data_IF_942550608601
#
_entry.id   IF_942550608601
#
_cell.length_a   1.000
_cell.length_b   1.000
_cell.length_c   1.000
_cell.angle_alpha   90.00
_cell.angle_beta   90.00
_cell.angle_gamma   90.00
#
_symmetry.space_group_name_H-M   'P 1'
#
loop_
_entity.id
_entity.type
_entity.pdbx_description
1 polymer ?
#
# COMPACT_ATOMS: atom_id res chain seq x y z
N UNK A 1 -33.14 21.29 -8.07
CA UNK A 1 -33.38 22.18 -6.65
C UNK A 1 -34.58 21.54 -6.59
N UNK A 2 -35.18 20.69 -5.74
CA UNK A 2 -36.46 20.39 -5.55
C UNK A 2 -37.32 21.13 -3.93
N UNK A 3 -37.86 21.78 -4.47
CA UNK A 3 -38.31 22.59 -2.93
C UNK A 3 -39.37 21.77 -2.15
N UNK A 4 -39.51 21.09 -1.09
CA UNK A 4 -40.62 20.06 -0.78
C UNK A 4 -41.01 21.22 0.63
N UNK A 5 -42.65 21.54 0.27
CA UNK A 5 -43.01 22.04 1.19
C UNK A 5 -43.86 21.54 2.10
N UNK A 6 -43.43 21.54 3.84
CA UNK A 6 -44.02 20.68 4.75
C UNK A 6 -44.97 21.97 5.22
N UNK A 7 -46.44 20.99 5.07
CA UNK A 7 -47.66 21.95 5.90
C UNK A 7 -47.45 21.48 7.31
N UNK A 8 -47.19 22.07 8.23
CA UNK A 8 -47.48 22.27 9.73
C UNK A 8 -48.64 22.74 10.31
N UNK A 9 -49.52 21.75 10.70
CA UNK A 9 -50.60 22.30 10.70
C UNK A 9 -50.80 21.87 13.16
N UNK A 10 -50.59 23.52 13.46
CA UNK A 10 -51.13 23.53 14.12
C UNK A 10 -50.75 25.46 14.97
N UNK A 11 -52.31 26.10 15.20
CA UNK A 11 -52.12 27.52 15.71
C UNK A 11 -51.20 27.91 16.17
N UNK A 12 -50.51 28.29 14.98
CA UNK A 12 -50.54 30.28 15.34
C UNK A 12 -49.92 31.26 13.80
N UNK A 13 -50.75 32.13 13.68
CA UNK A 13 -50.61 33.11 12.75
C UNK A 13 -49.49 32.91 11.97
N UNK A 14 -49.38 32.34 10.77
CA UNK A 14 -48.07 32.71 9.33
C UNK A 14 -46.87 32.98 9.62
N UNK A 15 -46.22 31.82 10.38
CA UNK A 15 -44.86 31.72 9.79
C UNK A 15 -44.55 30.73 9.07
N UNK A 16 -44.06 31.11 7.66
CA UNK A 16 -43.64 30.14 6.81
C UNK A 16 -42.30 30.04 6.61
N UNK A 17 -41.92 28.96 7.98
CA UNK A 17 -40.11 28.64 7.81
C UNK A 17 -39.99 27.93 6.63
N UNK A 18 -38.98 28.44 5.64
CA UNK A 18 -38.43 27.99 4.54
C UNK A 18 -37.17 26.59 5.16
N UNK A 19 -37.24 25.72 5.15
CA UNK A 19 -36.64 24.75 5.49
C UNK A 19 -35.53 24.69 4.32
N UNK A 20 -34.36 25.30 4.07
CA UNK A 20 -33.51 25.05 3.07
C UNK A 20 -32.81 23.39 3.33
N UNK A 21 -33.25 22.43 2.94
CA UNK A 21 -32.82 21.27 3.12
C UNK A 21 -31.41 21.30 1.75
N UNK A 22 -29.92 21.96 2.29
CA UNK A 22 -29.02 22.08 1.17
C UNK A 22 -29.23 20.22 0.87
N UNK A 23 -29.21 19.75 -0.08
CA UNK A 23 -28.60 18.91 -0.50
C UNK A 23 -27.07 18.45 -1.21
N UNK A 24 -26.09 18.80 0.41
CA UNK A 24 -25.03 18.39 -0.14
C UNK A 24 -24.87 17.12 -0.55
N UNK A 25 -24.81 17.21 -1.67
CA UNK A 25 -24.17 15.64 -2.77
C UNK A 25 -22.39 15.69 -1.84
N UNK A 26 -22.42 14.99 -0.68
CA UNK A 26 -21.51 14.83 0.08
C UNK A 26 -20.70 13.59 -1.77
N UNK A 27 -19.96 14.61 -2.20
CA UNK A 27 -19.07 13.85 -3.15
C UNK A 27 -18.50 12.47 -2.36
N UNK A 28 -18.84 11.07 -2.97
CA UNK A 28 -18.89 10.14 -2.37
C UNK A 28 -17.23 9.42 -2.46
N UNK A 29 -16.96 9.56 -1.21
CA UNK A 29 -15.63 8.59 -1.55
C UNK A 29 -15.61 7.48 -2.04
N UNK A 30 -15.09 7.47 -3.42
CA UNK A 30 -14.80 6.37 -3.85
C UNK A 30 -12.87 5.60 -3.83
N UNK A 31 -13.03 4.26 -3.78
CA UNK A 31 -11.62 3.66 -4.03
C UNK A 31 -11.41 3.35 -5.21
N UNK A 32 -10.94 3.34 -5.98
CA UNK A 32 -10.02 2.28 -7.15
C UNK A 32 -9.64 1.12 -6.70
N UNK A 33 -10.07 0.28 -7.11
CA UNK A 33 -8.89 -1.24 -6.50
C UNK A 33 -9.07 -1.99 -7.78
N UNK A 34 -7.88 -2.55 -7.87
CA UNK A 34 -7.58 -3.39 -9.28
C UNK A 34 -7.70 -4.93 -8.78
N UNK A 35 -7.67 -5.50 -7.35
CA UNK A 35 -7.89 -6.99 -6.93
C UNK A 35 -8.22 -6.90 -5.70
N UNK A 36 -8.28 -8.34 -5.41
CA UNK A 36 -8.35 -8.33 -4.27
C UNK A 36 -7.40 -9.97 -3.52
N UNK A 37 -6.96 -10.22 -2.35
CA UNK A 37 -6.32 -11.78 -2.13
C UNK A 37 -7.12 -11.78 -0.74
N UNK A 38 -7.80 -12.66 -0.89
CA UNK A 38 -8.45 -13.49 0.03
C UNK A 38 -7.64 -14.10 1.54
N UNK A 39 -6.62 -15.00 1.11
CA UNK A 39 -6.09 -15.66 1.76
C UNK A 39 -4.58 -15.41 1.95
N UNK A 40 -3.63 -13.98 1.60
CA UNK A 40 -2.42 -13.35 1.47
C UNK A 40 -1.53 -13.99 2.86
N UNK A 41 -0.22 -14.79 2.78
CA UNK A 41 0.04 -14.87 3.53
C UNK A 41 1.86 -14.70 3.33
N UNK A 42 2.03 -13.45 2.71
CA UNK A 42 3.09 -13.10 2.20
C UNK A 42 3.22 -11.38 2.81
N UNK A 43 1.94 -10.76 3.05
CA UNK A 43 1.53 -9.22 2.74
C UNK A 43 1.15 -8.72 4.09
N UNK A 44 2.21 -9.18 5.67
CA UNK A 44 2.05 -8.80 6.79
C UNK A 44 1.90 -10.42 7.83
N UNK A 45 1.94 -10.15 8.83
CA UNK A 45 1.65 -11.70 9.80
C UNK A 45 0.04 -12.38 9.16
N UNK A 46 0.04 -13.31 10.07
CA UNK A 46 -0.70 -13.84 9.84
C UNK A 46 -1.75 -14.52 8.69
N UNK A 47 -2.84 -14.89 8.67
CA UNK A 47 -3.52 -14.83 7.25
C UNK A 47 -4.18 -13.26 7.05
N UNK A 48 -4.36 -12.80 5.68
CA UNK A 48 -4.82 -11.63 5.52
C UNK A 48 -5.95 -11.32 4.31
N UNK A 49 -6.78 -10.58 4.44
CA UNK A 49 -7.51 -9.76 3.21
C UNK A 49 -6.44 -9.06 2.26
N UNK A 50 -6.21 -9.15 1.02
CA UNK A 50 -4.66 -7.89 0.57
C UNK A 50 -6.14 -7.77 -0.49
N UNK A 51 -5.73 -5.91 -0.35
CA UNK A 51 -6.66 -5.09 -1.34
C UNK A 51 -5.42 -4.53 -2.47
N UNK A 52 -5.22 -4.71 -3.19
CA UNK A 52 -4.69 -4.06 -4.18
C UNK A 52 -5.46 -2.89 -5.00
N UNK A 53 -4.48 -1.55 -4.84
CA UNK A 53 -5.02 -0.11 -5.67
C UNK A 53 -5.05 -0.24 -6.37
N UNK A 54 -5.50 0.50 -7.04
CA UNK A 54 -5.00 1.24 -8.64
C UNK A 54 -4.38 2.76 -8.82
N UNK A 55 -3.78 3.03 -9.04
CA UNK A 55 -3.04 3.64 -9.55
C UNK A 55 -0.92 3.02 -8.87
N UNK A 56 -0.13 3.91 -9.71
CA UNK A 56 0.91 4.08 -9.13
C UNK A 56 1.74 4.46 -9.97
N UNK A 57 2.49 5.78 -9.08
CA UNK A 57 3.69 6.56 -9.71
C UNK A 57 4.97 6.51 -10.39
N UNK A 58 5.15 5.03 -9.34
CA UNK A 58 6.27 4.54 -9.81
C UNK A 58 6.33 4.07 -11.37
N UNK A 59 7.78 3.40 -11.76
CA UNK A 59 8.12 2.43 -12.93
C UNK A 59 8.99 1.40 -12.36
N UNK A 60 8.71 0.73 -11.55
CA UNK A 60 9.78 -0.74 -11.10
C UNK A 60 9.71 -1.24 -12.12
N UNK A 61 10.96 -1.35 -12.85
CA UNK A 61 11.26 -2.39 -13.91
C UNK A 61 11.44 -4.04 -13.52
N UNK A 62 11.35 -4.38 -12.14
CA UNK A 62 10.62 -5.77 -11.88
C UNK A 62 9.08 -5.85 -11.60
N UNK A 63 8.33 -5.17 -12.17
CA UNK A 63 6.83 -5.19 -10.98
C UNK A 63 6.06 -5.95 -11.68
N UNK A 64 5.33 -6.94 -10.68
CA UNK A 64 4.66 -7.50 -11.06
C UNK A 64 3.03 -6.85 -11.43
N UNK A 65 2.73 -6.03 -10.83
CA UNK A 65 0.95 -5.50 -11.11
C UNK A 65 1.41 -4.24 -12.37
N UNK A 66 2.37 -4.33 -13.41
CA UNK A 66 2.02 -2.98 -14.63
C UNK A 66 0.51 -2.88 -14.64
N UNK A 67 -0.42 -3.30 -14.66
CA UNK A 67 -1.40 -3.35 -14.96
C UNK A 67 -2.46 -2.20 -13.85
N UNK A 68 -1.55 -2.15 -12.61
CA UNK A 68 -2.08 -1.28 -11.63
C UNK A 68 -1.82 0.21 -12.31
N UNK A 69 -0.67 0.73 -12.85
CA UNK A 69 0.00 1.70 -12.91
C UNK A 69 -0.73 3.08 -13.07
N UNK A 70 -1.78 2.58 -14.38
CA UNK A 70 -2.32 3.76 -14.80
C UNK A 70 -3.39 4.21 -14.05
N UNK A 71 -3.40 5.34 -12.85
CA UNK A 71 -4.95 5.42 -12.06
C UNK A 71 -6.01 5.55 -12.95
N UNK A 72 -6.50 5.82 -14.03
CA UNK A 72 -7.77 6.20 -14.90
C UNK A 72 -7.87 5.17 -15.49
N UNK A 73 -7.20 4.25 -15.53
CA UNK A 73 -7.75 2.88 -16.41
C UNK A 73 -8.61 2.60 -15.68
N UNK A 74 -9.59 1.30 -16.61
CA UNK A 74 -10.75 1.20 -15.85
C UNK A 74 -10.34 -0.24 -14.61
N UNK A 75 -10.24 -0.14 -13.43
CA UNK A 75 -10.66 -1.14 -12.63
C UNK A 75 -11.59 -1.92 -12.08
N UNK A 76 -11.48 -2.89 -11.53
CA UNK A 76 -12.06 -4.07 -11.66
C UNK A 76 -13.26 -3.94 -10.71
N UNK A 77 -13.21 -3.06 -9.30
CA UNK A 77 -13.92 -2.89 -8.35
C UNK A 77 -13.84 -1.16 -8.33
N UNK A 78 -15.42 -0.23 -7.69
CA UNK A 78 -15.32 0.58 -7.31
C UNK A 78 -15.86 0.52 -5.78
N UNK A 79 -15.28 0.73 -4.66
CA UNK A 79 -15.94 0.77 -3.34
C UNK A 79 -16.38 2.09 -2.58
N UNK A 80 -17.17 2.17 -2.16
CA UNK A 80 -16.99 3.11 -0.86
C UNK A 80 -16.09 2.28 0.15
N UNK A 81 -15.57 2.86 0.92
CA UNK A 81 -14.65 2.35 2.24
C UNK A 81 -15.72 1.44 3.13
N UNK A 82 -16.73 1.73 3.45
CA UNK A 82 -17.94 0.70 3.99
C UNK A 82 -17.92 -0.20 3.10
N UNK A 83 -18.23 -0.19 2.14
CA UNK A 83 -18.92 -1.54 1.01
C UNK A 83 -17.52 -2.46 0.73
N UNK A 84 -16.26 -1.80 1.17
CA UNK A 84 -15.28 -2.60 1.26
C UNK A 84 -14.95 -3.12 2.53
N UNK A 85 -14.99 -2.39 3.65
CA UNK A 85 -14.91 -3.09 5.10
C UNK A 85 -16.63 -4.08 4.82
N UNK A 86 -17.23 -3.85 4.41
CA UNK A 86 -18.55 -5.31 4.39
C UNK A 86 -18.06 -6.16 3.97
N UNK A 87 -17.26 -5.96 2.61
CA UNK A 87 -16.58 -7.05 1.97
C UNK A 87 -15.31 -8.12 2.85
N UNK A 88 -14.46 -7.61 3.45
CA UNK A 88 -13.55 -8.03 4.19
C UNK A 88 -13.90 -8.56 5.24
N UNK A 89 -15.13 -7.73 6.02
CA UNK A 89 -15.78 -8.56 6.93
C UNK A 89 -16.36 -10.42 6.88
N UNK A 90 -16.64 -10.42 5.98
CA UNK A 90 -17.65 -11.75 4.78
C UNK A 90 -16.42 -12.96 5.56
N UNK A 91 -14.76 -12.66 5.56
CA UNK A 91 -13.92 -13.21 5.62
C UNK A 91 -13.27 -13.22 6.88
N UNK A 92 -14.09 -12.57 7.75
CA UNK A 92 -13.50 -12.21 9.39
C UNK A 92 -12.69 -13.38 9.97
N UNK A 93 -13.70 -14.66 9.69
CA UNK A 93 -13.24 -15.84 10.74
C UNK A 93 -11.44 -16.34 10.44
N UNK A 94 -11.43 -16.35 9.22
CA UNK A 94 -9.89 -16.63 8.38
C UNK A 94 -8.77 -15.58 8.78
N UNK A 95 -9.21 -13.92 8.68
CA UNK A 95 -8.39 -13.47 8.86
C UNK A 95 -8.00 -12.79 10.20
N UNK A 96 -8.68 -13.81 11.04
CA UNK A 96 -8.59 -13.58 12.58
C UNK A 96 -6.83 -12.95 13.08
N UNK A 97 -6.35 -13.92 13.00
CA UNK A 97 -4.81 -13.65 13.32
C UNK A 97 -4.00 -12.85 12.43
N UNK A 98 -4.39 -12.33 10.92
CA UNK A 98 -3.29 -11.62 9.98
C UNK A 98 -4.46 -10.07 10.61
N UNK A 99 -5.77 -9.88 9.95
CA UNK A 99 -5.94 -9.04 9.62
C UNK A 99 -6.41 -8.54 8.03
N UNK A 100 -5.93 -6.94 7.64
CA UNK A 100 -6.35 -6.35 6.26
C UNK A 100 -4.55 -5.69 5.43
N UNK A 101 -4.32 -6.12 4.46
CA UNK A 101 -3.01 -5.25 3.70
C UNK A 101 -3.79 -4.30 2.69
N UNK A 102 -3.69 -3.46 3.06
CA UNK A 102 -3.47 -2.41 1.56
C UNK A 102 -2.50 -2.38 0.62
N UNK A 103 -2.23 -2.67 -0.82
CA UNK A 103 -0.85 -2.94 -1.49
C UNK A 103 -1.79 -2.19 -2.75
N UNK A 104 -0.83 -3.25 -3.90
CA UNK A 104 -1.12 -3.25 -5.25
C UNK A 104 -0.32 -1.67 -5.93
N UNK A 105 -0.92 -0.92 -6.75
CA UNK A 105 -0.12 0.44 -7.16
C UNK A 105 0.32 1.16 -5.84
N UNK A 106 0.22 2.15 -5.77
CA UNK A 106 0.39 3.01 -4.48
C UNK A 106 -0.79 3.41 -3.79
N UNK A 107 -0.90 3.15 -2.66
CA UNK A 107 -1.67 2.93 -2.09
C UNK A 107 -1.99 4.35 -1.51
N UNK A 108 -0.86 4.93 -1.19
CA UNK A 108 -1.13 6.41 -0.59
C UNK A 108 -1.56 7.53 -1.76
N UNK A 109 -1.48 7.04 -2.76
CA UNK A 109 -2.08 8.42 -3.89
C UNK A 109 -3.98 8.50 -3.58
N UNK A 110 -4.46 7.11 -3.17
CA UNK A 110 -5.88 7.33 -2.88
C UNK A 110 -5.78 7.12 -0.91
N UNK A 111 -5.21 8.07 -0.36
CA UNK A 111 -5.19 8.19 1.04
C UNK A 111 -6.09 8.63 1.85
N UNK A 112 -7.26 8.93 1.46
CA UNK A 112 -8.26 9.66 2.18
C UNK A 112 -9.28 8.52 2.12
N UNK A 113 -9.28 7.26 1.02
CA UNK A 113 -10.00 6.48 0.90
C UNK A 113 -9.47 5.12 2.06
N UNK A 114 -8.26 5.06 2.26
CA UNK A 114 -7.59 4.32 2.42
C UNK A 114 -7.43 4.43 4.43
N UNK A 115 -7.49 5.36 4.33
CA UNK A 115 -7.49 6.62 6.12
C UNK A 115 -8.84 5.89 6.57
N UNK A 116 -10.07 6.10 5.86
CA UNK A 116 -11.26 5.77 6.57
C UNK A 116 -11.40 4.45 6.04
N UNK A 117 -10.96 4.03 5.14
CA UNK A 117 -11.01 2.07 5.08
C UNK A 117 -10.55 1.65 6.71
N UNK A 118 -9.31 1.98 6.72
CA UNK A 118 -8.71 1.55 7.96
C UNK A 118 -9.29 1.85 9.48
N UNK A 119 -9.82 2.90 9.49
CA UNK A 119 -10.53 3.81 10.87
C UNK A 119 -11.77 2.29 10.30
N UNK A 120 -12.22 2.12 9.79
CA UNK A 120 -13.55 1.56 9.60
C UNK A 120 -12.97 -0.45 9.98
N UNK A 121 -12.02 -0.55 9.43
CA UNK A 121 -11.63 -1.95 10.02
C UNK A 121 -10.78 -2.19 11.54
N UNK A 122 -10.64 -1.04 12.02
CA UNK A 122 -10.10 -0.72 13.68
C UNK A 122 -11.74 -0.65 14.57
N UNK A 123 -12.80 -0.41 13.93
CA UNK A 123 -13.65 -0.52 14.26
C UNK A 123 -14.64 -2.00 14.54
N UNK A 124 -14.16 -2.96 13.25
CA UNK A 124 -14.33 -4.42 13.52
C UNK A 124 -13.10 -4.97 14.24
N UNK A 125 -12.38 -4.53 14.98
CA UNK A 125 -11.28 -4.90 15.55
C UNK A 125 -10.32 -6.25 14.49
N UNK A 126 -9.88 -5.43 13.34
CA UNK A 126 -9.14 -5.79 12.79
C UNK A 126 -7.85 -5.14 12.86
N UNK A 127 -6.72 -5.67 12.51
CA UNK A 127 -4.90 -5.08 12.75
C UNK A 127 -5.10 -4.78 10.94
N UNK A 128 -4.57 -4.01 10.84
CA UNK A 128 -4.08 -2.94 9.73
C UNK A 128 -2.78 -2.66 8.60
N UNK A 129 -2.16 -2.99 7.91
CA UNK A 129 -1.05 -2.71 7.25
C UNK A 129 -0.96 -2.33 5.51
N UNK A 130 -0.26 -1.45 6.07
CA UNK A 130 0.24 -0.81 4.72
C UNK A 130 1.08 -0.86 4.32
N UNK A 131 1.25 -1.54 2.42
CA UNK A 131 2.11 -2.08 1.98
C UNK A 131 2.30 -0.66 1.06
N UNK A 132 3.40 -0.27 1.09
CA UNK A 132 3.82 1.14 0.03
C UNK A 132 5.23 0.99 -0.18
N UNK A 133 5.57 1.86 -1.02
CA UNK A 133 6.73 2.12 -1.79
C UNK A 133 7.41 3.39 -0.82
N UNK A 134 6.56 4.35 0.23
CA UNK A 134 6.42 5.78 0.75
C UNK A 134 7.04 6.58 -0.01
N UNK A 135 7.23 6.38 -1.39
CA UNK A 135 7.51 7.62 -2.60
C UNK A 135 6.75 8.82 -2.88
N UNK A 136 5.21 8.67 -2.35
CA UNK A 136 4.16 9.68 -2.21
C UNK A 136 3.63 10.04 -1.13
N UNK A 137 4.34 11.42 -0.72
CA UNK A 137 4.21 11.93 0.52
C UNK A 137 3.11 13.29 -0.09
N UNK A 138 1.83 12.97 1.17
CA UNK A 138 0.73 14.29 0.97
C UNK A 138 0.83 14.70 2.21
N UNK A 139 -0.18 15.64 2.72
CA UNK A 139 -0.18 15.83 4.19
C UNK A 139 -1.18 15.68 4.84
N UNK A 140 -2.49 14.16 3.46
CA UNK A 140 -2.98 13.44 3.58
C UNK A 140 -2.65 11.82 4.48
N UNK A 141 -1.10 11.50 4.31
CA UNK A 141 -0.71 10.17 4.85
C UNK A 141 -0.69 10.23 6.69
N UNK A 142 -0.94 11.14 7.02
CA UNK A 142 -1.21 11.70 8.88
C UNK A 142 -2.30 10.87 8.93
N UNK A 143 -3.17 10.48 8.43
CA UNK A 143 -4.59 10.27 8.85
C UNK A 143 -4.82 8.54 8.46
N UNK A 144 -4.26 8.39 7.18
CA UNK A 144 -3.52 6.48 7.24
C UNK A 144 -3.33 6.44 8.10
N UNK A 145 -1.74 6.66 8.71
CA UNK A 145 -0.85 6.27 9.70
C UNK A 145 -1.18 6.48 11.48
N UNK A 146 -2.43 7.63 10.91
CA UNK A 146 -3.42 7.51 12.59
C UNK A 146 -4.30 5.88 12.46
N UNK A 147 -4.27 5.42 11.56
CA UNK A 147 -5.05 3.57 11.78
C UNK A 147 -4.32 3.08 10.86
N UNK A 148 -2.69 3.04 11.22
CA UNK A 148 -2.34 1.68 10.64
C UNK A 148 -1.07 1.18 11.89
N UNK A 149 -1.16 -0.10 12.03
CA UNK A 149 -0.62 -1.19 12.94
C UNK A 149 0.63 -1.53 12.42
N UNK A 150 0.82 -1.70 11.59
CA UNK A 150 1.80 -2.06 10.92
C UNK A 150 2.20 -1.33 9.25
N UNK A 151 3.57 -1.21 8.85
CA UNK A 151 3.79 -0.38 7.69
C UNK A 151 4.98 -1.96 7.26
N UNK A 152 4.87 -2.27 5.81
CA UNK A 152 5.59 -3.15 4.71
C UNK A 152 6.31 -2.02 3.79
N UNK A 153 7.35 -1.75 3.95
CA UNK A 153 7.97 -0.41 3.55
C UNK A 153 9.35 -0.84 2.44
N UNK A 154 8.79 -0.99 1.38
CA UNK A 154 9.64 -1.50 0.31
C UNK A 154 10.89 -0.27 -0.22
N UNK A 155 11.87 -0.44 0.33
CA UNK A 155 13.23 0.30 0.24
C UNK A 155 14.07 -0.80 -1.52
N UNK A 156 13.72 0.04 -2.32
CA UNK A 156 13.94 -0.78 -3.65
C UNK A 156 15.51 -0.89 -4.11
N UNK A 157 16.43 0.10 -3.55
CA UNK A 157 17.79 0.07 -3.98
C UNK A 157 18.50 1.08 -2.61
N UNK A 158 19.71 0.70 -2.14
CA UNK A 158 20.34 2.41 -1.41
C UNK A 158 21.14 2.77 -2.08
N UNK A 159 21.43 2.64 -3.84
CA UNK A 159 22.49 3.11 -4.64
C UNK A 159 21.35 4.00 -5.26
N UNK A 160 21.72 5.31 -4.69
CA UNK A 160 21.17 6.60 -4.93
C UNK A 160 21.16 7.20 -6.88
N UNK A 161 22.25 6.22 -7.69
CA UNK A 161 21.80 6.45 -9.19
C UNK A 161 21.23 5.39 -9.28
N UNK A 162 21.01 4.46 -9.02
CA UNK A 162 20.07 3.16 -9.26
C UNK A 162 18.59 3.47 -9.49
N UNK A 163 18.57 3.76 -8.35
CA UNK A 163 16.98 4.20 -7.64
C UNK A 163 16.37 4.70 -8.80
N UNK A 164 16.38 5.95 -8.94
CA UNK A 164 15.77 6.52 -10.36
C UNK A 164 15.63 5.65 -11.08
N UNK A 165 16.62 5.19 -12.10
CA UNK A 165 16.85 4.31 -13.14
C UNK A 165 15.83 3.03 -12.98
N UNK A 166 15.62 2.33 -11.47
CA UNK A 166 14.98 1.50 -11.07
C UNK A 166 13.67 1.44 -10.89
N UNK A 167 13.20 2.96 -10.88
CA UNK A 167 11.40 3.11 -10.43
C UNK A 167 11.25 4.40 -10.86
N UNK A 168 11.56 5.02 -11.66
CA UNK A 168 11.73 6.35 -11.97
C UNK A 168 11.08 7.60 -11.54
N UNK A 169 11.28 7.42 -10.30
CA UNK A 169 11.18 8.24 -9.19
C UNK A 169 11.90 8.58 -8.08
N UNK A 170 12.49 9.97 -7.46
CA UNK A 170 13.72 9.63 -6.74
C UNK A 170 13.62 9.26 -5.43
N UNK A 171 14.53 8.42 -4.88
CA UNK A 171 13.93 7.85 -3.61
C UNK A 171 13.90 8.68 -2.24
N UNK A 172 14.37 10.21 -2.98
CA UNK A 172 14.16 11.43 -1.35
C UNK A 172 12.62 10.91 -0.66
N UNK A 173 11.82 10.72 -0.79
CA UNK A 173 10.28 10.69 -0.24
C UNK A 173 10.39 9.08 0.72
N UNK A 174 10.99 7.98 0.06
CA UNK A 174 10.98 6.82 0.24
C UNK A 174 11.87 6.70 1.58
N UNK A 175 12.89 7.50 1.80
CA UNK A 175 13.62 7.90 3.00
C UNK A 175 13.04 8.87 3.77
N UNK A 176 12.47 9.57 3.17
CA UNK A 176 11.69 10.53 4.44
C UNK A 176 10.24 9.62 5.20
N UNK A 177 9.89 9.00 3.92
CA UNK A 177 8.47 8.47 4.69
C UNK A 177 9.17 7.26 6.33
N UNK A 178 10.45 6.66 6.06
CA UNK A 178 10.92 6.30 7.18
C UNK A 178 10.84 6.79 8.35
N UNK A 179 11.80 7.70 8.00
CA UNK A 179 11.75 8.71 9.35
C UNK A 179 10.78 8.93 9.74
N UNK A 180 9.46 9.64 9.08
CA UNK A 180 7.94 9.83 9.45
C UNK A 180 7.99 8.86 10.53
N UNK A 181 7.69 7.20 10.18
CA UNK A 181 7.49 5.94 10.86
C UNK A 181 7.60 5.68 12.11
N UNK A 182 9.55 6.20 12.28
CA UNK A 182 9.94 6.37 12.92
C UNK A 182 9.89 7.38 14.25
N UNK A 183 9.00 8.72 13.94
CA UNK A 183 9.13 9.86 15.12
C UNK A 183 7.02 9.34 15.27
N UNK A 184 6.75 8.65 14.73
CA UNK A 184 5.30 7.89 14.82
C UNK A 184 5.33 7.31 15.64
N UNK A 185 6.59 5.98 16.57
CA UNK A 185 6.66 4.44 16.37
C UNK A 185 5.81 3.60 15.63
N UNK A 186 5.72 4.10 14.58
CA UNK A 186 4.91 2.52 13.97
C UNK A 186 5.76 1.40 13.29
N UNK A 187 5.26 0.04 14.15
CA UNK A 187 5.78 -0.98 13.10
C UNK A 187 6.08 -0.83 11.81
N UNK A 188 7.33 -0.70 11.28
CA UNK A 188 7.62 -1.11 10.08
C UNK A 188 8.59 -2.75 9.65
N UNK A 189 8.43 -3.08 8.46
CA UNK A 189 9.27 -4.07 7.91
C UNK A 189 9.37 -3.58 6.75
N UNK A 190 10.97 -3.46 6.79
CA UNK A 190 11.37 -3.13 5.16
C UNK A 190 11.18 -4.57 4.21
N UNK A 191 10.95 -4.26 3.13
CA UNK A 191 10.77 -5.10 1.97
C UNK A 191 11.82 -4.57 0.56
N UNK A 192 12.55 -5.89 0.42
CA UNK A 192 13.35 -5.41 -0.59
C UNK A 192 13.44 -6.67 -1.36
N UNK A 193 13.53 -6.68 -2.77
CA UNK A 193 13.18 -7.40 -4.23
C UNK A 193 14.83 -7.07 -4.50
N UNK A 194 15.65 -9.00 -4.19
CA UNK A 194 16.83 -8.75 -5.03
C UNK A 194 16.29 -9.49 -6.33
N UNK A 195 17.00 -8.26 -7.38
CA UNK A 195 17.31 -8.76 -8.99
C UNK A 195 18.53 -9.11 -9.16
N UNK A 196 18.73 -9.98 -9.92
CA UNK A 196 20.20 -10.44 -9.91
C UNK A 196 21.25 -9.63 -10.65
N UNK A 197 22.06 -9.50 -10.26
CA UNK A 197 22.79 -8.42 -11.53
C UNK A 197 22.32 -6.46 -11.46
N UNK A 198 20.83 -6.41 -10.45
CA UNK A 198 20.56 -5.27 -10.65
C UNK A 198 20.60 -4.35 -9.38
N UNK A 199 19.92 -5.63 -8.73
CA UNK A 199 19.93 -5.06 -6.89
C UNK A 199 20.09 -5.88 -5.65
N UNK A 200 21.39 -6.81 -6.72
CA UNK A 200 21.92 -8.24 -5.94
C UNK A 200 23.28 -7.48 -5.71
N UNK A 201 23.88 -6.63 -5.23
CA UNK A 201 25.35 -5.92 -4.59
C UNK A 201 25.06 -6.00 -3.25
N UNK A 202 26.58 -6.33 -2.59
CA UNK A 202 27.05 -6.61 -1.43
C UNK A 202 27.00 -5.35 -0.50
N UNK A 203 27.47 -4.46 -1.44
CA UNK A 203 27.84 -3.03 -0.39
C UNK A 203 26.24 -2.18 -0.30
N UNK A 204 25.65 -2.28 -1.52
CA UNK A 204 24.50 -1.89 -1.10
C UNK A 204 23.45 -2.85 -0.18
N UNK A 205 23.44 -3.90 -0.39
CA UNK A 205 22.53 -4.77 0.89
C UNK A 205 23.59 -4.24 2.45
N UNK A 206 24.45 -4.39 2.54
CA UNK A 206 24.91 -3.85 3.71
C UNK A 206 24.68 -2.14 4.23
N UNK A 207 24.62 -1.52 3.19
CA UNK A 207 24.19 0.00 3.63
C UNK A 207 22.68 -0.04 3.87
N UNK A 208 21.40 -1.06 3.07
CA UNK A 208 20.52 -1.16 3.63
C UNK A 208 20.21 -1.76 5.13
N UNK A 209 20.97 -2.69 5.45
CA UNK A 209 20.88 -3.33 6.62
C UNK A 209 21.61 -2.32 7.75
N UNK A 210 22.63 -1.56 6.85
CA UNK A 210 23.04 -0.91 8.11
C UNK A 210 22.01 0.51 8.60
N UNK A 211 21.56 0.87 7.81
CA UNK A 211 20.32 2.27 7.63
C UNK A 211 19.09 1.50 8.37
N UNK A 212 18.59 0.50 8.03
CA UNK A 212 17.35 -0.50 9.01
C UNK A 212 17.88 -0.07 10.56
N UNK A 213 19.04 -0.85 10.56
CA UNK A 213 19.61 -0.52 12.35
C UNK A 213 19.68 0.53 12.83
N UNK A 214 19.40 1.53 12.31
CA UNK A 214 18.96 3.21 12.68
C UNK A 214 18.07 3.43 13.39
N UNK A 215 16.84 2.77 12.70
CA UNK A 215 15.53 3.05 13.31
C UNK A 215 15.02 2.03 14.55
N UNK A 216 14.35 2.27 15.19
CA UNK A 216 13.67 1.42 16.74
C UNK A 216 12.27 0.76 15.79
N UNK A 217 11.57 2.01 15.32
CA UNK A 217 10.61 1.28 14.21
C UNK A 217 10.09 0.03 13.70
N UNK A 218 12.01 0.01 13.19
CA UNK A 218 12.05 -1.25 11.97
C UNK A 218 12.09 -2.80 13.11
N UNK A 219 11.00 -3.71 12.65
CA UNK A 219 11.10 -4.73 13.67
C UNK A 219 11.94 -5.74 13.07
N UNK A 220 11.57 -5.86 11.30
CA UNK A 220 12.69 -7.00 10.56
C UNK A 220 12.73 -6.37 8.91
N UNK A 221 13.55 -6.71 8.30
CA UNK A 221 14.02 -6.90 7.10
C UNK A 221 13.33 -8.41 6.17
N UNK A 222 12.09 -8.20 4.92
CA UNK A 222 12.07 -9.15 4.22
C UNK A 222 12.98 -9.14 2.98
N UNK A 223 13.40 -9.97 2.73
CA UNK A 223 13.93 -10.53 1.34
C UNK A 223 12.95 -10.59 0.19
N UNK A 224 12.65 -10.76 -0.48
CA UNK A 224 11.58 -10.87 -1.83
C UNK A 224 12.40 -11.63 -2.89
N UNK A 225 12.97 -12.82 -3.13
CA UNK A 225 13.49 -13.09 -4.02
C UNK A 225 12.99 -12.79 -5.40
N UNK A 226 13.69 -12.30 -6.52
CA UNK A 226 13.47 -11.82 -8.07
C UNK A 226 12.84 -13.25 -8.93
N UNK A 227 11.33 -13.38 -9.21
CA UNK A 227 11.11 -14.46 -10.28
C UNK A 227 10.11 -13.48 -11.39
N UNK A 228 10.22 -14.09 -12.32
CA UNK A 228 9.34 -13.56 -13.69
C UNK A 228 7.85 -13.91 -14.11
N UNK A 229 7.29 -14.08 -12.64
CA UNK A 229 5.73 -14.77 -12.97
C UNK A 229 4.70 -13.48 -13.52
N UNK A 230 5.49 -11.69 -13.18
CA UNK A 230 4.53 -10.59 -13.56
C UNK A 230 4.84 -10.51 -15.36
N UNK A 231 5.74 -10.91 -16.15
CA UNK A 231 6.10 -10.81 -17.47
C UNK A 231 4.92 -10.67 -18.31
N UNK A 232 4.03 -11.97 -18.27
CA UNK A 232 3.07 -12.26 -19.09
C UNK A 232 1.94 -10.62 -18.88
N UNK A 233 2.26 -9.93 -17.98
CA UNK A 233 0.87 -8.79 -17.85
C UNK A 233 1.89 -7.54 -19.04
N UNK A 234 3.06 -7.65 -19.02
CA UNK A 234 3.36 -6.39 -19.97
C UNK A 234 3.43 -7.05 -21.18
N UNK A 235 3.73 -8.31 -21.53
CA UNK A 235 2.73 -8.74 -23.06
C UNK A 235 1.71 -8.49 -23.15
N UNK A 236 0.78 -8.53 -23.09
CA UNK A 236 -0.52 -8.27 -22.76
C UNK A 236 -1.15 -6.77 -22.05
N UNK A 237 -0.27 -5.82 -22.07
CA UNK A 237 -0.50 -4.31 -22.11
C UNK A 237 0.51 -3.66 -23.26
N UNK A 238 0.81 -4.36 -24.06
CA UNK A 238 2.24 -4.29 -25.14
C UNK A 238 3.18 -3.25 -24.85
N UNK A 239 3.88 -3.43 -23.37
CA UNK A 239 5.07 -2.97 -22.54
C UNK A 239 5.85 -3.91 -22.84
N UNK A 240 7.11 -3.68 -22.85
CA UNK A 240 8.83 -3.95 -23.25
C UNK A 240 8.96 -4.59 -21.48
N UNK A 241 9.10 -5.86 -20.92
CA UNK A 241 9.35 -6.04 -19.89
C UNK A 241 10.94 -5.83 -19.90
N UNK A 242 11.75 -4.99 -19.08
CA UNK A 242 13.18 -4.00 -18.91
C UNK A 242 13.68 -4.94 -18.11
N UNK A 243 13.63 -6.41 -17.91
CA UNK A 243 14.51 -7.24 -17.03
C UNK A 243 14.43 -8.64 -18.09
N UNK A 244 14.20 -8.64 -19.03
CA UNK A 244 14.14 -9.36 -20.26
C UNK A 244 14.83 -10.67 -19.73
N UNK A 245 15.47 -11.85 -19.90
CA UNK A 245 16.37 -12.54 -19.75
C UNK A 245 16.99 -12.53 -18.27
N UNK A 246 16.90 -11.69 -17.00
CA UNK A 246 17.40 -12.16 -15.89
C UNK A 246 16.75 -12.91 -15.32
N UNK A 247 17.61 -14.01 -14.58
CA UNK A 247 16.73 -15.34 -14.42
C UNK A 247 16.30 -14.95 -12.75
N UNK A 248 15.21 -15.77 -12.00
CA UNK A 248 15.11 -15.82 -10.97
C UNK A 248 16.45 -15.61 -9.87
N UNK A 249 16.26 -15.17 -8.53
CA UNK A 249 17.10 -15.12 -7.54
C UNK A 249 17.46 -16.81 -7.33
N UNK A 250 18.40 -17.22 -7.35
CA UNK A 250 18.30 -18.85 -6.80
C UNK A 250 18.55 -18.48 -5.11
N UNK A 251 17.81 -19.77 -4.61
CA UNK A 251 17.39 -20.49 -2.81
C UNK A 251 18.86 -19.76 -2.22
N UNK A 252 20.26 -20.41 -3.19
CA UNK A 252 21.18 -20.09 -1.77
C UNK A 252 21.45 -18.54 -1.46
N UNK A 253 21.32 -18.04 -3.36
CA UNK A 253 22.07 -16.46 -2.91
C UNK A 253 20.92 -15.96 -2.17
N UNK A 254 19.28 -15.94 -1.98
CA UNK A 254 18.56 -15.34 -0.85
C UNK A 254 18.83 -15.90 0.70
N UNK A 255 19.30 -17.27 0.83
CA UNK A 255 19.69 -17.47 1.98
C UNK A 255 21.05 -16.78 2.90
N UNK A 256 22.40 -16.71 1.93
CA UNK A 256 23.19 -16.22 2.00
C UNK A 256 23.14 -14.49 2.33
N UNK A 257 21.90 -13.69 1.57
CA UNK A 257 21.79 -12.13 1.90
C UNK A 257 21.47 -12.47 3.05
N UNK A 258 19.86 -13.39 3.37
CA UNK A 258 19.25 -13.03 4.71
C UNK A 258 20.62 -13.41 6.01
N UNK A 259 21.26 -14.04 5.92
CA UNK A 259 22.32 -14.39 6.85
C UNK A 259 23.28 -13.04 7.00
N UNK A 260 23.75 -12.87 5.78
CA UNK A 260 24.42 -11.00 5.98
C UNK A 260 23.94 -10.14 6.66
N UNK A 261 22.23 -9.78 6.46
CA UNK A 261 21.57 -8.81 7.04
C UNK A 261 21.03 -9.19 7.96
N UNK A 262 20.50 -10.74 9.01
CA UNK A 262 20.35 -10.92 9.86
C UNK A 262 21.27 -10.36 11.51
N UNK A 263 22.72 -9.14 10.58
CA UNK A 263 23.44 -9.21 11.61
C UNK A 263 22.95 -7.65 12.16
N UNK A 264 22.48 -7.64 11.15
CA UNK A 264 21.34 -5.58 11.59
C UNK A 264 20.32 -5.86 12.36
N UNK A 265 19.35 -6.46 11.44
CA UNK A 265 17.89 -6.84 12.14
C UNK A 265 17.59 -8.06 11.97
N UNK A 266 16.40 -9.02 12.43
CA UNK A 266 16.15 -10.27 11.82
C UNK A 266 15.50 -10.18 10.40
N UNK A 267 16.09 -11.08 9.76
CA UNK A 267 15.76 -11.02 8.21
C UNK A 267 15.13 -12.79 8.00
N UNK A 268 14.47 -12.17 6.91
CA UNK A 268 12.91 -13.28 6.67
C UNK A 268 13.24 -13.55 4.31
#
# INVERSE_FOLDING_TARGET
MQIYKIKIKKACKHLHIVVFVANFVQKQMIGRIHSFESFGTVDGPGVRFVVFMQGCPLRCQFCHNPDTWDANAKCQYEFTPQQLRDEVVRYRSFIKSGGVTVSGGEPLMQADFVAEFFRLCHEEGLHTALDTSGAYISERIQKVLDNTDLVLLDIKTMDPELYPRLTGVSQTNNLKFLDILEQRHIPTWIRHVVVPGVTDNDEWLDRLGKHAAQYDCVEKMEILPYHTLGEYKYEKLGLQYQLDGVPPLSADRAAKIRERLSVYKPCQ
#
